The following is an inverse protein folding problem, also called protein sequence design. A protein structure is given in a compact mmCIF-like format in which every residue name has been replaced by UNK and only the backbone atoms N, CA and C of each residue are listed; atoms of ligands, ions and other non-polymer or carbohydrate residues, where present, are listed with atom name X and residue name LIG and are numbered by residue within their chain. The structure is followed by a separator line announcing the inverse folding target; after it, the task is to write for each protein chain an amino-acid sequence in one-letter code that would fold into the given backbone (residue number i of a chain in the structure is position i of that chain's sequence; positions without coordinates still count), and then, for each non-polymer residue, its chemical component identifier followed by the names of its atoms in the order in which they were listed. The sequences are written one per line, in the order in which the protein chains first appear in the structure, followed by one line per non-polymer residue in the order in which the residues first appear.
data_IF_106533040792
#
_entry.id   IF_106533040792
#
_cell.length_a   1.000
_cell.length_b   1.000
_cell.length_c   1.000
_cell.angle_alpha   90.00
_cell.angle_beta   90.00
_cell.angle_gamma   90.00
#
_symmetry.space_group_name_H-M   'P 1'
#
loop_
_entity.id
_entity.type
_entity.pdbx_description
1 polymer ?
#
# COMPACT_ATOMS: atom_id res chain seq x y z
N UNK A 1 -16.72 -1.32 -8.77
CA UNK A 1 -16.08 -2.65 -8.37
C UNK A 1 -14.21 -2.40 -8.77
N UNK A 2 -13.41 -2.49 -7.88
CA UNK A 2 -12.09 -2.16 -7.92
C UNK A 2 -11.46 -3.07 -8.79
N UNK A 3 -11.12 -2.85 -10.13
CA UNK A 3 -10.61 -3.74 -10.64
C UNK A 3 -9.60 -3.84 -10.44
N UNK A 4 -8.43 -4.86 -9.78
CA UNK A 4 -7.23 -5.27 -9.59
C UNK A 4 -6.28 -4.66 -10.67
N UNK A 5 -5.47 -3.91 -10.16
CA UNK A 5 -4.68 -3.48 -11.82
C UNK A 5 -3.42 -3.68 -12.43
N UNK A 6 -3.35 -4.86 -12.85
CA UNK A 6 -1.49 -5.58 -13.29
C UNK A 6 -0.98 -4.54 -14.10
N UNK A 7 0.41 -4.47 -14.03
CA UNK A 7 0.98 -3.82 -14.80
C UNK A 7 1.03 -3.96 -16.20
N UNK A 8 1.19 -2.90 -17.25
CA UNK A 8 0.88 -2.66 -18.44
C UNK A 8 1.61 -3.41 -19.39
N UNK A 9 2.39 -3.18 -18.87
CA UNK A 9 3.54 -3.98 -19.61
C UNK A 9 4.23 -5.81 -18.78
N UNK A 10 3.40 -6.04 -18.97
CA UNK A 10 3.74 -8.14 -19.08
C UNK A 10 4.36 -7.97 -20.62
N UNK A 11 5.38 -8.80 -20.59
CA UNK A 11 6.24 -9.14 -21.82
C UNK A 11 5.29 -9.20 -22.27
N UNK A 12 4.88 -9.13 -23.81
CA UNK A 12 3.90 -10.31 -24.82
C UNK A 12 3.60 -10.98 -24.81
N UNK A 13 3.12 -11.66 -24.62
CA UNK A 13 2.29 -13.04 -24.41
C UNK A 13 3.44 -13.62 -25.72
N UNK A 14 3.92 -15.09 -25.72
CA UNK A 14 4.34 -15.13 -27.02
C UNK A 14 3.27 -15.49 -27.70
N UNK A 15 2.77 -15.72 -29.07
CA UNK A 15 2.08 -16.23 -29.90
C UNK A 15 1.64 -17.32 -29.42
N UNK A 16 0.15 -17.65 -28.82
CA UNK A 16 -0.40 -18.60 -28.81
C UNK A 16 0.32 -20.38 -28.88
N UNK A 17 1.05 -20.49 -28.68
CA UNK A 17 2.18 -21.88 -28.11
C UNK A 17 1.73 -21.97 -26.56
N UNK A 18 1.14 -23.01 -26.46
CA UNK A 18 0.88 -23.72 -25.15
C UNK A 18 2.27 -23.62 -24.08
N UNK A 19 2.09 -22.41 -23.60
CA UNK A 19 2.89 -22.06 -22.29
C UNK A 19 3.12 -23.64 -21.57
N UNK A 20 3.91 -24.42 -21.46
CA UNK A 20 4.15 -25.48 -20.90
C UNK A 20 4.18 -24.98 -18.99
N UNK A 21 4.10 -25.59 -18.18
CA UNK A 21 3.97 -25.83 -16.74
C UNK A 21 5.38 -24.80 -16.33
N UNK A 22 6.25 -25.18 -16.80
CA UNK A 22 7.81 -24.99 -16.38
C UNK A 22 7.70 -23.60 -17.22
N UNK A 23 7.29 -22.98 -18.10
CA UNK A 23 7.10 -21.25 -18.52
C UNK A 23 6.27 -20.54 -17.88
N UNK A 24 5.17 -21.13 -17.39
CA UNK A 24 4.60 -21.04 -16.47
C UNK A 24 5.13 -20.37 -14.95
N UNK A 25 5.65 -21.47 -14.27
CA UNK A 25 6.40 -21.11 -13.45
C UNK A 25 7.42 -20.02 -13.71
N UNK A 26 7.76 -20.00 -14.82
CA UNK A 26 9.13 -18.70 -15.05
C UNK A 26 8.63 -17.37 -14.59
N UNK A 27 7.32 -17.48 -15.27
CA UNK A 27 6.53 -16.30 -15.54
C UNK A 27 6.18 -15.31 -14.45
N UNK A 28 5.22 -16.68 -13.67
CA UNK A 28 5.08 -16.63 -12.03
C UNK A 28 5.86 -15.96 -11.09
N UNK A 29 7.11 -16.76 -11.21
CA UNK A 29 8.26 -16.35 -10.69
C UNK A 29 8.75 -14.50 -10.65
N UNK A 30 8.22 -13.82 -11.88
CA UNK A 30 8.95 -12.82 -12.42
C UNK A 30 7.52 -11.64 -11.46
N UNK A 31 6.93 -12.02 -11.41
CA UNK A 31 5.49 -10.86 -10.87
C UNK A 31 5.10 -11.02 -9.14
N UNK A 32 5.33 -9.89 -8.80
CA UNK A 32 4.96 -9.65 -7.00
C UNK A 32 3.73 -8.66 -6.92
N UNK A 33 3.47 -9.32 -6.06
CA UNK A 33 2.14 -8.47 -5.22
C UNK A 33 2.67 -7.80 -4.20
N UNK A 34 2.45 -6.16 -4.36
CA UNK A 34 2.92 -5.44 -3.47
C UNK A 34 1.74 -4.35 -2.40
N UNK A 35 1.26 -4.89 -1.37
CA UNK A 35 0.43 -4.46 -0.64
C UNK A 35 1.02 -3.15 0.28
N UNK A 36 0.85 -2.35 0.15
CA UNK A 36 0.95 -0.85 0.71
C UNK A 36 0.32 -0.71 1.85
N UNK A 37 0.29 -0.29 2.77
CA UNK A 37 -0.75 0.22 3.76
C UNK A 37 0.40 1.96 4.47
N UNK A 38 -0.79 2.64 4.37
CA UNK A 38 -0.01 4.21 4.43
C UNK A 38 -1.46 5.12 4.22
N UNK A 39 -0.84 5.87 5.86
CA UNK A 39 -1.92 7.22 5.99
C UNK A 39 -2.17 8.18 5.11
N UNK A 40 -4.07 7.65 4.85
CA UNK A 40 -4.86 8.15 3.95
C UNK A 40 -4.41 9.60 3.32
N UNK A 41 -3.50 10.58 4.31
CA UNK A 41 -3.17 11.73 3.88
C UNK A 41 -1.71 11.72 2.91
N UNK A 42 -1.21 10.60 2.88
CA UNK A 42 0.07 10.37 2.08
C UNK A 42 -0.09 9.84 0.62
N UNK A 43 -1.31 8.88 0.57
CA UNK A 43 -2.42 8.25 -0.32
C UNK A 43 -1.97 8.42 -1.28
N UNK A 44 -2.85 9.87 -1.90
CA UNK A 44 -2.98 10.54 -3.10
C UNK A 44 -1.90 10.46 -3.74
N UNK A 45 -0.48 11.50 -3.00
CA UNK A 45 0.17 11.57 -3.61
C UNK A 45 1.23 10.36 -3.55
N UNK A 46 1.19 9.15 -3.28
CA UNK A 46 1.44 7.71 -3.62
C UNK A 46 1.26 7.36 -5.01
N UNK A 47 -0.34 7.19 -4.88
CA UNK A 47 -1.00 6.88 -6.17
C UNK A 47 -1.00 7.70 -7.27
N UNK A 48 -0.45 9.11 -7.32
CA UNK A 48 0.10 9.88 -8.41
C UNK A 48 1.39 9.69 -9.03
N UNK A 49 2.02 9.56 -7.81
CA UNK A 49 3.66 9.30 -8.40
C UNK A 49 3.55 7.55 -9.01
N UNK A 50 2.64 6.68 -8.56
CA UNK A 50 2.63 4.88 -9.09
C UNK A 50 2.15 5.11 -10.64
N UNK A 51 0.89 6.40 -10.88
CA UNK A 51 0.68 6.44 -12.04
C UNK A 51 1.10 7.28 -12.82
N UNK A 52 2.04 8.15 -13.00
CA UNK A 52 3.11 8.78 -13.41
C UNK A 52 4.70 7.99 -13.72
N UNK A 53 4.60 6.75 -13.02
CA UNK A 53 5.40 5.79 -13.54
C UNK A 53 5.03 4.50 -14.42
N UNK A 54 3.58 5.01 -14.68
CA UNK A 54 2.90 3.89 -15.17
C UNK A 54 2.86 2.74 -14.65
N UNK A 55 2.58 2.40 -13.15
CA UNK A 55 2.40 1.33 -12.67
C UNK A 55 0.71 1.60 -12.29
N UNK A 56 0.00 0.22 -12.55
CA UNK A 56 -1.25 0.27 -11.81
C UNK A 56 -1.71 -0.18 -10.80
N UNK A 57 -1.94 0.49 -9.93
CA UNK A 57 -2.37 0.67 -8.42
C UNK A 57 -4.19 0.53 -7.94
N UNK A 58 -4.18 -0.69 -7.51
CA UNK A 58 -6.01 -0.46 -6.96
C UNK A 58 -6.06 0.24 -5.14
N UNK A 59 -6.48 1.15 -5.47
CA UNK A 59 -6.44 1.70 -4.16
C UNK A 59 -7.85 1.25 -2.60
N UNK A 60 -7.44 0.94 -2.03
CA UNK A 60 -8.76 0.63 -1.12
C UNK A 60 -8.65 1.70 0.47
N UNK A 61 -9.76 1.62 0.72
CA UNK A 61 -9.97 2.76 1.93
C UNK A 61 -10.23 2.07 2.80
N UNK A 62 -9.46 1.66 4.45
CA UNK A 62 -9.25 0.75 5.04
C UNK A 62 -9.14 1.90 6.65
N UNK A 63 -9.96 1.28 8.03
CA UNK A 63 -10.22 2.26 8.90
C UNK A 63 -9.32 1.18 9.89
N UNK A 64 -8.40 1.81 10.20
CA UNK A 64 -7.79 1.02 11.80
C UNK A 64 -8.47 1.27 12.64
N UNK A 65 -8.36 0.43 13.66
CA UNK A 65 -8.69 0.26 15.66
C UNK A 65 -8.16 1.68 15.49
N UNK A 66 -6.87 1.62 15.84
CA UNK A 66 -5.68 2.50 16.78
C UNK A 66 -5.90 4.02 16.13
N UNK A 67 -6.28 4.97 17.32
CA UNK A 67 -6.87 6.34 16.72
C UNK A 67 -7.56 6.64 15.97
N UNK A 68 -8.07 5.59 15.87
CA UNK A 68 -9.59 5.52 14.46
C UNK A 68 -8.97 6.54 13.23
N UNK A 69 -7.49 6.30 13.16
CA UNK A 69 -7.21 6.84 11.81
C UNK A 69 -7.14 6.27 10.81
N UNK A 70 -8.16 6.98 9.46
CA UNK A 70 -7.92 6.46 8.44
C UNK A 70 -6.76 5.98 7.47
N UNK A 71 -6.36 4.83 7.64
CA UNK A 71 -5.83 4.01 6.65
C UNK A 71 -6.15 3.61 5.12
N UNK A 72 -5.56 3.94 3.84
CA UNK A 72 -5.41 3.22 2.46
C UNK A 72 -4.69 2.08 2.25
N UNK A 73 -5.28 1.50 1.45
CA UNK A 73 -4.43 0.47 1.16
C UNK A 73 -3.98 -0.29 -0.30
N UNK A 74 -2.86 0.15 -0.56
CA UNK A 74 -2.81 0.06 -1.96
C UNK A 74 -2.02 -0.83 -2.38
N UNK A 75 -2.62 -1.68 -3.79
CA UNK A 75 -2.20 -2.80 -4.06
C UNK A 75 -1.86 -2.45 -5.72
N UNK A 76 -0.58 -3.45 -5.75
CA UNK A 76 -0.19 -3.48 -7.23
C UNK A 76 0.88 -4.50 -7.72
N UNK A 77 0.13 -4.81 -8.91
CA UNK A 77 0.88 -6.09 -9.43
C UNK A 77 2.21 -5.37 -10.32
N UNK A 78 3.63 -6.11 -9.90
CA UNK A 78 5.08 -5.65 -10.52
C UNK A 78 5.45 -7.13 -10.44
N UNK A 79 6.49 -6.31 -11.95
CA UNK A 79 7.45 -7.53 -12.54
C UNK A 79 8.59 -7.94 -10.86
N UNK A 80 9.06 -8.48 -10.71
CA UNK A 80 9.96 -8.58 -9.45
C UNK A 80 11.31 -7.94 -9.65
N UNK A 81 11.86 -7.44 -10.34
CA UNK A 81 12.43 -6.33 -11.29
C UNK A 81 11.94 -4.99 -10.71
N UNK A 82 11.05 -4.50 -10.63
CA UNK A 82 10.41 -3.16 -10.03
C UNK A 82 9.76 -3.11 -8.58
N UNK A 83 9.75 -4.00 -7.73
CA UNK A 83 9.80 -3.68 -6.53
C UNK A 83 10.54 -2.64 -5.98
N UNK A 84 12.20 -2.44 -5.86
CA UNK A 84 12.56 -1.56 -5.83
C UNK A 84 12.61 -0.56 -5.60
N UNK A 85 11.89 -0.28 -7.03
CA UNK A 85 11.64 1.28 -7.68
C UNK A 85 10.58 1.11 -7.06
N UNK A 86 9.14 1.08 -6.88
CA UNK A 86 8.01 0.91 -5.88
C UNK A 86 8.51 1.57 -4.13
N UNK A 87 9.34 0.58 -4.05
CA UNK A 87 9.88 1.21 -2.42
C UNK A 87 10.64 2.33 -2.29
N UNK A 88 10.78 2.64 -3.39
CA UNK A 88 11.76 4.30 -3.39
C UNK A 88 10.57 5.09 -4.02
N UNK A 89 9.46 4.67 -4.13
CA UNK A 89 8.34 5.77 -4.60
C UNK A 89 7.71 6.01 -3.10
N UNK A 90 7.32 4.69 -2.75
CA UNK A 90 7.29 4.74 -1.18
C UNK A 90 7.52 5.90 -0.21
N UNK A 91 8.91 5.56 -0.35
CA UNK A 91 9.68 6.10 0.62
C UNK A 91 9.62 7.91 0.17
N UNK A 92 9.64 8.07 -0.57
CA UNK A 92 9.71 9.96 -0.88
C UNK A 92 8.38 10.19 -1.08
N UNK A 93 7.27 9.51 -0.81
CA UNK A 93 6.30 10.07 -0.69
C UNK A 93 5.21 9.94 0.53
N UNK A 94 5.62 9.23 1.44
CA UNK A 94 5.15 8.56 2.61
C UNK A 94 6.17 9.21 3.84
N UNK A 95 5.76 9.72 4.91
CA UNK A 95 6.70 10.22 5.61
C UNK A 95 5.85 9.69 7.18
N UNK A 96 6.65 9.71 7.96
CA UNK A 96 6.55 9.40 9.32
C UNK A 96 6.56 10.88 10.02
N UNK A 97 5.34 11.24 10.94
CA UNK A 97 5.68 12.27 11.18
C UNK A 97 4.87 12.21 12.93
N UNK A 98 5.35 13.24 13.90
CA UNK A 98 5.55 13.39 14.95
C UNK A 98 3.80 14.42 15.07
N UNK A 99 3.11 13.48 15.79
CA UNK A 99 1.60 14.18 16.11
C UNK A 99 1.85 14.15 18.08
N UNK A 100 1.06 15.34 18.37
CA UNK A 100 0.73 15.38 19.40
C UNK A 100 -0.52 15.24 19.70
N UNK A 101 -0.75 14.30 20.31
CA UNK A 101 -2.50 14.00 20.94
C UNK A 101 -2.75 14.29 22.52
N UNK A 102 -3.62 14.90 22.70
CA UNK A 102 -4.36 15.15 24.08
C UNK A 102 -5.11 14.09 24.34
N UNK A 103 -5.10 12.80 25.27
CA UNK A 103 -6.08 11.84 25.27
C UNK A 103 -7.00 12.35 26.44
N UNK A 104 -8.05 13.06 25.74
CA UNK A 104 -9.20 13.14 26.39
C UNK A 104 -10.17 12.07 27.07
N UNK A 105 -10.22 11.88 28.00
CA UNK A 105 -10.67 11.27 29.03
C UNK A 105 -12.50 11.16 28.47
N UNK A 106 -13.33 9.84 28.19
CA UNK A 106 -14.04 9.85 27.78
C UNK A 106 -15.32 10.04 28.90
N UNK A 107 -15.11 10.08 30.34
CA UNK A 107 -15.91 9.99 31.52
C UNK A 107 -14.95 11.21 31.96
N UNK A 108 -15.61 12.78 32.75
CA UNK A 108 -15.42 13.51 33.32
C UNK A 108 -16.10 13.45 34.34
N UNK A 109 -15.66 13.06 36.42
CA UNK A 109 -16.50 13.15 37.20
C UNK A 109 -16.54 14.90 37.21
N UNK A 110 -18.02 15.34 38.06
CA UNK A 110 -16.89 16.86 38.60
C UNK A 110 -16.48 16.85 39.76
N UNK A 111 -15.56 17.67 39.37
CA UNK A 111 -14.56 17.98 40.44
C UNK A 111 -13.45 17.13 40.16
N UNK A 112 -12.95 16.38 39.29
CA UNK A 112 -12.02 16.01 38.72
C UNK A 112 -11.24 17.12 37.65
N UNK A 113 -9.81 17.33 38.47
CA UNK A 113 -9.07 17.99 37.26
C UNK A 113 -7.78 17.49 36.64
N UNK A 114 -8.37 17.35 35.22
CA UNK A 114 -7.46 16.25 34.29
C UNK A 114 -6.54 17.03 34.05
N UNK A 115 -4.98 17.17 33.96
CA UNK A 115 -3.80 18.26 33.33
C UNK A 115 -3.87 16.66 31.91
N UNK A 116 -3.92 17.47 30.87
CA UNK A 116 -3.90 16.23 29.59
C UNK A 116 -2.54 16.53 29.51
N UNK A 117 -1.54 15.32 29.84
CA UNK A 117 -0.28 15.80 28.90
C UNK A 117 -0.29 15.15 27.97
N UNK A 118 0.23 15.80 26.96
CA UNK A 118 0.26 15.71 25.52
C UNK A 118 1.21 14.42 25.43
N UNK A 119 0.42 13.45 24.73
CA UNK A 119 1.52 12.52 23.76
C UNK A 119 2.27 12.50 22.63
N UNK A 120 3.41 12.37 22.37
CA UNK A 120 3.29 12.57 20.98
C UNK A 120 3.83 10.89 20.40
N UNK A 121 2.68 11.13 19.85
CA UNK A 121 2.57 9.91 18.57
C UNK A 121 3.20 9.63 17.40
N UNK A 122 3.76 8.69 16.83
CA UNK A 122 4.28 8.93 15.64
C UNK A 122 3.10 8.35 14.94
N UNK A 123 2.87 9.26 13.51
CA UNK A 123 2.11 9.22 12.74
C UNK A 123 2.29 9.10 11.50
N UNK A 124 1.84 8.34 10.27
CA UNK A 124 2.36 8.08 8.98
C UNK A 124 3.52 7.19 8.61
N UNK A 125 3.85 7.65 7.37
CA UNK A 125 4.80 6.37 6.89
C UNK A 125 3.90 5.09 6.11
N UNK A 126 4.65 4.11 5.66
CA UNK A 126 4.15 2.96 4.97
C UNK A 126 4.92 1.87 5.55
N UNK A 127 3.91 1.03 5.61
CA UNK A 127 3.98 -0.53 5.50
C UNK A 127 3.77 -0.85 4.24
N UNK A 128 5.42 -1.87 3.57
CA UNK A 128 5.17 -2.46 2.07
C UNK A 128 5.14 -3.95 2.45
N UNK A 129 4.12 -4.75 1.86
CA UNK A 129 4.11 -6.16 1.71
C UNK A 129 4.57 -6.71 0.28
N UNK A 130 5.56 -7.85 0.14
CA UNK A 130 5.70 -7.85 -0.92
C UNK A 130 5.41 -9.16 -0.83
N UNK A 131 4.63 -9.92 -1.77
CA UNK A 131 4.04 -11.34 -1.96
C UNK A 131 4.59 -11.93 -3.19
N UNK A 132 4.56 -13.42 -3.27
CA UNK A 132 4.97 -13.99 -3.99
C UNK A 132 3.74 -14.26 -5.02
N UNK A 133 2.98 -13.93 -6.41
CA UNK A 133 2.11 -14.85 -6.66
C UNK A 133 1.95 -16.23 -7.41
N UNK A 134 1.53 -17.00 -6.99
CA UNK A 134 1.31 -18.64 -7.46
C UNK A 134 1.04 -18.56 -8.99
N UNK A 135 0.09 -17.71 -8.83
CA UNK A 135 -1.40 -17.82 -10.08
C UNK A 135 -1.99 -16.41 -10.24
N UNK A 136 -1.99 -16.15 -12.10
CA UNK A 136 -2.80 -14.59 -11.73
C UNK A 136 -3.31 -14.78 -13.22
N UNK A 137 -4.53 -14.47 -13.45
CA UNK A 137 -5.49 -14.60 -14.72
C UNK A 137 -5.91 -13.37 -15.05
N UNK A 138 -5.61 -12.55 -16.79
CA UNK A 138 -6.47 -11.35 -16.87
C UNK A 138 -7.28 -12.67 -17.95
N UNK A 139 -8.46 -12.22 -17.59
CA UNK A 139 -10.20 -12.24 -18.06
C UNK A 139 -10.40 -10.93 -19.29
#
# INVERSE_FOLDING_TARGET
MAVLALPAALPAAPPATRLTGRDRQLILGLVKLVVIVVHNEDSRALIDALLAHEYRATWLHSSGGFLKQSNATILAGVEDAKVEEIVGLVRDNCHARTQTVSPIPPIMEPGEFFLPYPLEVEVGGAVVFVLPIDRFERI
#
